data_IF_431570389653
#
_entry.id   IF_431570389653
#
_cell.length_a   1.000
_cell.length_b   1.000
_cell.length_c   1.000
_cell.angle_alpha   90.00
_cell.angle_beta   90.00
_cell.angle_gamma   90.00
#
_symmetry.space_group_name_H-M   'P 1'
#
loop_
_entity.id
_entity.type
_entity.pdbx_description
1 polymer ?
#
# COMPACT_ATOMS: atom_id res chain seq x y z
N UNK A 1 6.35 33.41 -2.89
CA UNK A 1 6.97 32.69 -3.94
C UNK A 1 6.31 32.84 -5.43
N UNK A 2 6.88 33.57 -6.15
CA UNK A 2 6.36 34.55 -7.50
C UNK A 2 6.17 33.40 -8.29
N UNK A 3 5.30 33.23 -9.01
CA UNK A 3 4.75 32.59 -9.99
C UNK A 3 5.84 32.62 -11.15
N UNK A 4 6.22 33.21 -11.58
CA UNK A 4 7.59 33.06 -12.67
C UNK A 4 8.66 32.28 -12.05
N UNK A 5 8.85 32.36 -11.03
CA UNK A 5 10.07 31.47 -10.30
C UNK A 5 9.83 30.41 -9.72
N UNK A 6 8.62 29.87 -9.55
CA UNK A 6 7.79 28.61 -9.83
C UNK A 6 7.83 27.80 -11.11
N UNK A 7 7.54 28.59 -11.90
CA UNK A 7 7.57 28.45 -13.99
C UNK A 7 9.21 27.95 -14.10
N UNK A 8 10.19 28.59 -13.11
CA UNK A 8 11.21 28.56 -13.68
C UNK A 8 12.24 27.31 -13.17
N UNK A 9 11.43 27.00 -11.74
CA UNK A 9 11.67 26.00 -11.06
C UNK A 9 11.08 23.92 -11.54
N UNK A 10 10.03 24.53 -12.12
CA UNK A 10 9.13 23.85 -12.57
C UNK A 10 10.14 23.39 -14.59
N UNK A 11 10.64 24.67 -14.67
CA UNK A 11 11.56 23.90 -16.50
C UNK A 11 12.77 23.53 -16.11
N UNK A 12 13.26 24.09 -15.20
CA UNK A 12 14.45 23.61 -14.45
C UNK A 12 14.71 21.93 -13.95
N UNK A 13 13.44 21.55 -13.31
CA UNK A 13 13.62 20.21 -12.94
C UNK A 13 13.06 19.45 -13.88
N UNK A 14 12.16 20.22 -15.01
CA UNK A 14 12.28 18.85 -16.61
C UNK A 14 13.22 19.04 -17.22
N UNK A 15 13.71 19.91 -17.42
CA UNK A 15 14.97 19.87 -18.32
C UNK A 15 16.57 19.20 -17.25
N UNK A 16 16.12 18.83 -16.17
CA UNK A 16 17.22 17.99 -15.27
C UNK A 16 16.69 16.69 -14.93
N UNK A 17 14.95 16.60 -15.19
CA UNK A 17 14.39 14.92 -15.72
C UNK A 17 14.92 14.52 -17.20
N UNK A 18 14.54 15.28 -18.04
CA UNK A 18 14.83 14.86 -19.13
C UNK A 18 16.49 14.57 -19.34
N UNK A 19 17.25 15.15 -18.65
CA UNK A 19 18.78 14.61 -18.87
C UNK A 19 18.95 13.06 -18.43
N UNK A 20 18.26 12.93 -16.91
CA UNK A 20 18.29 12.26 -16.12
C UNK A 20 17.37 10.49 -17.19
N UNK A 21 16.34 10.60 -18.09
CA UNK A 21 15.31 9.48 -18.67
C UNK A 21 16.53 9.34 -19.85
N UNK A 22 17.26 9.96 -20.71
CA UNK A 22 18.00 10.06 -21.90
C UNK A 22 18.65 8.27 -21.91
N UNK A 23 19.16 7.87 -20.48
CA UNK A 23 19.61 6.69 -20.49
C UNK A 23 18.30 5.65 -20.02
N UNK A 24 17.56 5.24 -21.28
CA UNK A 24 16.64 4.42 -20.60
C UNK A 24 17.08 3.32 -20.39
N UNK A 25 16.79 3.10 -18.75
CA UNK A 25 16.52 2.27 -17.74
C UNK A 25 16.29 0.77 -18.24
N UNK A 26 17.41 -0.48 -18.13
CA UNK A 26 17.29 -1.70 -18.83
C UNK A 26 15.79 -2.14 -17.54
N UNK A 27 15.21 -3.10 -17.97
CA UNK A 27 14.39 -4.24 -16.58
C UNK A 27 15.59 -4.92 -15.91
N UNK A 28 17.17 -5.24 -16.45
CA UNK A 28 17.68 -5.82 -15.28
C UNK A 28 18.38 -4.43 -14.68
N UNK A 29 17.77 -3.04 -14.63
CA UNK A 29 18.71 -2.71 -13.71
C UNK A 29 17.58 -2.25 -12.71
N UNK A 30 16.31 -2.82 -12.38
CA UNK A 30 15.78 -2.76 -10.95
C UNK A 30 16.28 -4.28 -10.35
N UNK A 31 17.03 -4.92 -10.96
CA UNK A 31 17.59 -6.04 -10.20
C UNK A 31 18.92 -5.92 -9.23
N UNK A 32 19.39 -4.12 -9.94
CA UNK A 32 20.62 -3.83 -9.86
C UNK A 32 20.84 -3.48 -8.28
N UNK A 33 21.47 -2.98 -7.28
CA UNK A 33 22.40 -2.23 -6.29
C UNK A 33 20.94 -1.60 -5.74
N UNK A 34 20.53 -0.60 -5.11
CA UNK A 34 19.20 -0.09 -4.74
C UNK A 34 18.41 -0.09 -4.96
N UNK A 35 18.21 -0.25 -6.92
CA UNK A 35 16.71 -0.15 -6.96
C UNK A 35 16.48 -1.87 -7.15
N UNK A 36 17.15 -2.74 -6.67
CA UNK A 36 16.43 -4.00 -6.02
C UNK A 36 15.59 -4.09 -4.76
N UNK A 37 16.10 -3.01 -3.92
CA UNK A 37 15.30 -3.06 -2.80
C UNK A 37 13.99 -2.38 -2.75
N UNK A 38 13.91 -1.47 -3.63
CA UNK A 38 12.54 -0.55 -4.19
C UNK A 38 11.92 -1.74 -4.91
N UNK A 39 12.42 -2.38 -5.78
CA UNK A 39 11.66 -3.25 -6.69
C UNK A 39 10.96 -4.23 -5.52
N UNK A 40 11.55 -4.60 -5.02
CA UNK A 40 11.21 -5.69 -3.75
C UNK A 40 10.10 -5.56 -3.26
N UNK A 41 10.23 -3.77 -2.78
CA UNK A 41 9.17 -3.46 -1.96
C UNK A 41 7.87 -3.07 -2.52
N UNK A 42 8.27 -2.28 -3.82
CA UNK A 42 6.74 -2.32 -4.63
C UNK A 42 6.02 -3.71 -5.18
N UNK A 43 6.73 -4.73 -5.31
CA UNK A 43 6.23 -6.11 -5.60
C UNK A 43 5.51 -6.71 -4.50
N UNK A 44 6.25 -6.54 -3.50
CA UNK A 44 5.58 -7.16 -2.21
C UNK A 44 4.58 -6.24 -1.68
N UNK A 45 4.41 -5.07 -1.84
CA UNK A 45 3.19 -4.49 -1.58
C UNK A 45 2.02 -4.45 -2.63
N UNK A 46 1.99 -5.21 -3.48
CA UNK A 46 1.16 -5.35 -4.47
C UNK A 46 0.21 -7.16 -4.10
N UNK A 47 1.96 -8.21 -3.55
CA UNK A 47 1.84 -9.35 -3.62
C UNK A 47 0.64 -9.24 -1.82
N UNK A 48 1.17 -8.57 -0.92
CA UNK A 48 0.69 -8.62 0.18
C UNK A 48 -1.14 -7.38 0.06
N UNK A 49 -1.30 -7.54 -0.52
CA UNK A 49 -2.41 -7.07 -0.75
C UNK A 49 -3.45 -7.84 -1.42
N UNK A 50 -2.79 -9.12 -2.28
CA UNK A 50 -3.49 -10.06 -2.58
C UNK A 50 -3.74 -11.41 -1.80
N UNK A 51 -2.67 -11.34 -0.71
CA UNK A 51 -2.74 -12.25 -0.17
C UNK A 51 -3.24 -12.03 1.80
N UNK A 52 -3.81 -10.31 1.78
CA UNK A 52 -4.48 -10.09 2.63
C UNK A 52 -6.20 -10.85 2.95
N UNK A 53 -6.47 -11.76 2.42
CA UNK A 53 -7.62 -12.25 2.80
C UNK A 53 -8.79 -11.66 1.92
N UNK A 54 -8.45 -10.44 0.52
CA UNK A 54 -9.41 -9.77 -0.54
C UNK A 54 -9.69 -11.34 -1.27
N UNK A 55 -9.35 -12.25 -1.38
CA UNK A 55 -9.93 -13.03 -2.19
C UNK A 55 -11.31 -13.40 -1.46
N UNK A 56 -11.50 -13.85 -0.42
CA UNK A 56 -12.80 -14.42 0.32
C UNK A 56 -13.88 -13.12 0.11
N UNK A 57 -13.39 -11.64 0.57
CA UNK A 57 -14.00 -10.86 -0.01
C UNK A 57 -14.63 -11.16 -1.69
N UNK A 58 -13.78 -11.50 -2.40
CA UNK A 58 -14.44 -11.83 -4.02
C UNK A 58 -15.50 -12.28 -3.76
N UNK A 59 -15.57 -13.44 -3.24
CA UNK A 59 -16.25 -14.65 -3.34
C UNK A 59 -17.13 -14.55 -2.04
N UNK A 60 -17.81 -13.71 -2.07
CA UNK A 60 -18.63 -13.64 -0.85
C UNK A 60 -19.85 -14.23 -1.36
N UNK A 61 -20.78 -13.93 -2.53
CA UNK A 61 -21.95 -14.19 -2.45
C UNK A 61 -21.86 -15.90 -2.67
N UNK A 62 -21.15 -16.46 -2.89
CA UNK A 62 -21.03 -17.61 -3.17
C UNK A 62 -20.90 -18.43 -1.55
N UNK A 63 -20.05 -17.82 -0.76
CA UNK A 63 -19.44 -17.44 0.82
C UNK A 63 -21.08 -17.97 1.70
N UNK A 64 -21.99 -16.53 1.28
CA UNK A 64 -23.26 -16.72 1.75
C UNK A 64 -24.65 -17.52 1.31
N UNK A 65 -24.31 -18.08 0.01
CA UNK A 65 -25.00 -19.18 -0.20
C UNK A 65 -24.68 -20.48 0.18
N UNK A 66 -23.22 -20.71 0.63
CA UNK A 66 -23.17 -21.83 1.49
C UNK A 66 -23.19 -21.87 2.94
N UNK A 67 -23.54 -20.60 3.25
CA UNK A 67 -24.30 -20.26 4.93
C UNK A 67 -25.38 -20.28 5.05
N UNK A 68 -26.23 -20.48 4.04
CA UNK A 68 -27.37 -21.23 3.84
C UNK A 68 -28.52 -19.85 3.67
N UNK A 69 -27.94 -18.71 3.04
CA UNK A 69 -28.50 -17.75 2.57
C UNK A 69 -29.36 -18.22 0.96
N UNK A 70 -30.66 -17.70 0.59
CA UNK A 70 -31.25 -17.65 -0.72
C UNK A 70 -30.22 -16.75 -1.83
N UNK A 71 -29.84 -17.04 -2.54
CA UNK A 71 -28.82 -16.69 -3.73
C UNK A 71 -29.27 -14.72 -4.29
N UNK A 72 -30.76 -14.36 -3.77
CA UNK A 72 -31.49 -13.12 -3.47
C UNK A 72 -30.31 -12.50 -2.76
N UNK A 73 -30.66 -12.59 -1.30
CA UNK A 73 -30.12 -12.88 -0.30
C UNK A 73 -28.56 -12.18 -0.14
N UNK A 74 -28.05 -13.27 -0.41
CA UNK A 74 -26.75 -13.28 -0.99
C UNK A 74 -25.97 -11.99 -1.76
N UNK A 75 -26.52 -12.10 -3.36
CA UNK A 75 -26.41 -11.19 -3.51
C UNK A 75 -26.68 -9.53 -2.71
N UNK A 76 -27.76 -9.42 -2.54
CA UNK A 76 -28.40 -8.03 -1.87
C UNK A 76 -27.09 -7.77 -0.65
N UNK A 77 -26.49 -8.83 0.04
CA UNK A 77 -25.15 -8.41 1.20
C UNK A 77 -24.00 -8.01 0.71
N UNK A 78 -23.80 -8.42 -0.85
CA UNK A 78 -22.41 -8.29 -1.15
C UNK A 78 -23.05 -6.96 -1.90
N UNK A 79 -23.53 -6.45 -2.53
CA UNK A 79 -23.96 -4.90 -3.01
C UNK A 79 -23.99 -3.84 -1.75
N UNK A 80 -24.31 -4.49 -0.65
CA UNK A 80 -24.24 -3.62 0.50
C UNK A 80 -22.88 -3.95 0.84
N UNK A 81 -22.04 -5.05 0.90
CA UNK A 81 -20.71 -4.53 1.42
C UNK A 81 -19.48 -4.04 0.33
N UNK A 82 -20.28 -4.44 -0.91
CA UNK A 82 -19.40 -3.05 -2.22
C UNK A 82 -19.60 -1.50 -1.43
N UNK A 83 -21.04 -0.76 -1.42
CA UNK A 83 -21.26 -0.21 -0.91
C UNK A 83 -20.38 0.86 0.29
N UNK A 84 -20.25 -0.42 1.34
CA UNK A 84 -19.56 -0.16 2.67
C UNK A 84 -18.28 0.19 1.84
N UNK A 85 -17.82 -0.43 0.90
CA UNK A 85 -16.55 -0.29 0.61
C UNK A 85 -16.13 1.14 -0.01
N UNK A 86 -16.74 1.41 -0.63
CA UNK A 86 -17.00 2.77 -1.42
C UNK A 86 -16.71 3.90 -0.25
N UNK A 87 -17.58 3.62 0.88
CA UNK A 87 -17.64 5.22 2.23
C UNK A 87 -15.86 4.45 2.69
N UNK A 88 -15.89 3.53 2.69
CA UNK A 88 -14.01 3.09 3.25
C UNK A 88 -12.65 3.89 2.06
N UNK A 89 -13.34 3.76 1.29
CA UNK A 89 -12.16 4.45 -0.09
C UNK A 89 -12.55 5.99 -0.70
N UNK A 90 -13.95 6.48 0.54
CA UNK A 90 -13.69 7.70 0.62
C UNK A 90 -13.50 8.82 1.38
N UNK A 91 -12.95 7.59 3.19
CA UNK A 91 -12.72 7.92 4.32
C UNK A 91 -11.01 7.86 4.16
N UNK A 92 -10.33 6.86 3.17
CA UNK A 92 -9.29 6.76 3.03
C UNK A 92 -8.66 8.26 2.37
N UNK A 93 -9.32 8.70 1.40
CA UNK A 93 -8.43 10.32 1.38
C UNK A 93 -8.11 11.46 2.36
N UNK A 94 -8.67 10.88 3.35
CA UNK A 94 -8.78 12.01 4.21
C UNK A 94 -7.63 11.62 5.44
N UNK A 95 -7.97 10.08 5.36
CA UNK A 95 -6.70 9.37 6.01
C UNK A 95 -5.07 9.14 5.53
N UNK A 96 -5.50 9.33 4.61
CA UNK A 96 -3.80 9.37 3.49
C UNK A 96 -3.30 10.74 4.07
N UNK A 97 -4.26 11.90 3.76
CA UNK A 97 -3.50 13.14 4.18
C UNK A 97 -2.88 13.34 5.83
N UNK A 98 -3.64 12.70 6.93
CA UNK A 98 -3.21 12.52 8.09
C UNK A 98 -2.61 11.47 8.87
N UNK A 99 -2.57 10.49 8.28
CA UNK A 99 -1.43 8.83 8.56
C UNK A 99 -0.42 8.97 7.66
N UNK A 100 0.71 8.75 8.30
CA UNK A 100 1.58 8.16 7.57
C UNK A 100 1.50 6.61 6.86
N UNK A 101 1.74 6.60 5.59
CA UNK A 101 1.72 5.49 4.55
C UNK A 101 1.98 3.97 5.19
N UNK A 102 3.10 3.87 5.91
CA UNK A 102 3.35 3.13 6.77
C UNK A 102 2.50 2.25 7.79
N UNK A 103 2.22 3.80 8.72
CA UNK A 103 1.29 2.92 9.85
C UNK A 103 -0.22 2.55 9.00
N UNK A 104 -0.99 3.19 8.12
CA UNK A 104 -1.90 3.20 7.35
C UNK A 104 -1.97 1.67 7.03
N UNK A 105 -0.53 1.18 5.76
CA UNK A 105 -0.40 0.20 5.72
C UNK A 105 -0.64 -1.34 6.78
N UNK A 106 0.46 -0.86 7.90
CA UNK A 106 0.79 -2.05 8.73
C UNK A 106 -1.08 -2.27 9.80
N UNK A 107 -1.49 -1.07 9.64
CA UNK A 107 -2.80 -1.10 10.42
C UNK A 107 -3.60 -2.04 9.83
N UNK A 108 -4.21 -1.83 8.26
CA UNK A 108 -4.49 -2.57 7.49
C UNK A 108 -3.96 -3.98 7.03
N UNK A 109 -2.68 -4.26 7.56
CA UNK A 109 -3.15 -5.80 7.11
C UNK A 109 -3.15 -6.09 8.99
N UNK A 110 -3.27 -5.67 10.48
CA UNK A 110 -3.11 -6.34 11.59
C UNK A 110 -4.94 -6.70 11.66
N UNK A 111 -5.64 -5.28 10.93
CA UNK A 111 -7.23 -5.77 11.00
C UNK A 111 -7.63 -7.11 10.25
N UNK A 112 -7.35 -7.04 9.23
CA UNK A 112 -7.81 -8.88 8.55
C UNK A 112 -7.13 -9.80 8.74
N UNK A 113 -5.98 -9.88 9.59
CA UNK A 113 -5.56 -10.80 10.84
C UNK A 113 -6.77 -11.03 11.74
N UNK A 114 -6.85 -10.23 12.25
CA UNK A 114 -7.39 -10.23 13.59
C UNK A 114 -9.04 -10.48 13.11
N UNK A 115 -9.59 -9.91 12.05
CA UNK A 115 -11.22 -10.56 11.41
C UNK A 115 -10.96 -11.87 10.88
N UNK A 116 -10.17 -12.31 10.38
CA UNK A 116 -10.19 -13.66 9.95
C UNK A 116 -10.24 -14.54 11.15
N UNK A 117 -8.91 -14.37 11.94
CA UNK A 117 -9.06 -15.58 13.10
C UNK A 117 -10.38 -15.53 13.84
N UNK A 118 -10.88 -14.32 13.81
CA UNK A 118 -12.14 -14.70 14.80
C UNK A 118 -12.83 -15.32 13.63
N UNK A 119 -13.25 -15.11 12.21
CA UNK A 119 -13.70 -15.73 11.31
C UNK A 119 -14.13 -17.33 11.56
N UNK A 120 -12.37 -17.65 11.33
CA UNK A 120 -12.07 -18.96 11.92
C UNK A 120 -12.62 -19.59 12.75
N UNK A 121 -12.26 -18.98 13.97
CA UNK A 121 -12.40 -19.41 15.10
C UNK A 121 -14.33 -19.58 15.37
N UNK A 122 -15.25 -18.65 15.12
CA UNK A 122 -16.36 -18.91 14.35
C UNK A 122 -16.84 -20.10 13.89
N UNK A 123 -16.29 -20.29 12.81
CA UNK A 123 -16.33 -21.48 11.73
C UNK A 123 -16.13 -22.56 12.56
N UNK A 124 -15.42 -22.70 13.29
CA UNK A 124 -14.80 -24.08 14.07
C UNK A 124 -15.76 -24.38 15.63
N UNK A 125 -16.05 -23.21 16.03
CA UNK A 125 -16.99 -23.51 17.33
C UNK A 125 -18.08 -23.55 17.49
N UNK A 126 -19.07 -22.55 16.44
CA UNK A 126 -20.33 -22.64 15.63
C UNK A 126 -20.71 -23.68 15.04
N UNK A 127 -19.85 -24.06 14.05
CA UNK A 127 -20.34 -24.64 13.28
C UNK A 127 -21.37 -24.74 12.18
N UNK A 128 -22.56 -24.95 11.68
CA UNK A 128 -23.41 -24.33 10.49
C UNK A 128 -24.82 -24.01 11.28
N UNK A 129 -24.43 -23.43 12.34
CA UNK A 129 -25.54 -22.64 13.39
C UNK A 129 -26.02 -21.21 12.12
N UNK A 130 -26.95 -21.16 12.53
CA UNK A 130 -27.89 -19.91 11.89
C UNK A 130 -27.10 -18.56 12.48
N UNK A 131 -26.62 -18.27 13.55
CA UNK A 131 -25.12 -17.22 13.86
C UNK A 131 -24.37 -17.25 13.32
N UNK A 132 -23.63 -18.26 13.31
CA UNK A 132 -22.63 -18.64 12.42
C UNK A 132 -22.30 -17.92 11.36
N UNK A 133 -23.34 -18.04 10.53
CA UNK A 133 -23.46 -17.51 9.32
C UNK A 133 -23.55 -15.98 8.69
N UNK A 134 -24.38 -15.54 10.02
CA UNK A 134 -24.08 -14.04 9.63
C UNK A 134 -23.01 -13.29 10.53
N UNK A 135 -22.10 -13.96 11.40
CA UNK A 135 -21.49 -13.26 11.88
C UNK A 135 -19.82 -13.56 11.22
N UNK A 136 -20.04 -14.04 10.33
CA UNK A 136 -18.99 -14.53 8.96
C UNK A 136 -19.31 -13.52 8.31
N UNK A 137 -20.91 -13.14 7.51
CA UNK A 137 -20.94 -12.10 6.64
C UNK A 137 -21.15 -10.73 7.33
N UNK A 138 -20.58 -10.60 8.75
CA UNK A 138 -20.68 -9.42 9.21
C UNK A 138 -19.12 -9.23 9.37
N UNK A 139 -18.60 -10.32 9.52
CA UNK A 139 -16.71 -10.43 9.26
C UNK A 139 -16.34 -10.28 7.89
N UNK A 140 -17.01 -10.42 6.45
CA UNK A 140 -16.79 -10.23 5.30
C UNK A 140 -17.10 -8.76 4.85
N UNK A 141 -18.31 -8.04 5.44
CA UNK A 141 -18.16 -6.90 5.21
C UNK A 141 -17.65 -5.95 5.95
N UNK A 142 -16.96 -6.23 7.00
CA UNK A 142 -16.20 -5.12 7.92
C UNK A 142 -14.78 -5.19 7.14
N UNK A 143 -14.39 -6.55 6.83
CA UNK A 143 -13.15 -6.59 5.55
C UNK A 143 -12.93 -6.03 4.55
N UNK A 144 -14.13 -5.51 3.40
CA UNK A 144 -14.07 -4.94 2.78
C UNK A 144 -14.04 -3.70 2.85
N UNK A 145 -14.48 -2.89 4.05
CA UNK A 145 -14.96 -1.46 4.79
C UNK A 145 -13.12 -1.44 5.15
N UNK A 146 -12.27 -1.89 5.76
CA UNK A 146 -11.26 -1.81 6.07
C UNK A 146 -10.21 -1.71 5.16
N UNK A 147 -10.32 -3.28 4.13
CA UNK A 147 -9.34 -3.09 2.99
C UNK A 147 -9.56 -1.53 2.36
N UNK A 148 -10.33 -1.28 1.81
CA UNK A 148 -10.58 -0.41 1.10
C UNK A 148 -10.48 1.12 1.74
N UNK A 149 -10.45 1.12 3.09
CA UNK A 149 -9.81 2.48 3.79
C UNK A 149 -8.70 2.10 3.85
N UNK A 150 -7.79 1.33 4.07
CA UNK A 150 -6.59 1.09 4.28
C UNK A 150 -5.54 0.57 3.16
N UNK A 151 -5.71 -0.49 3.24
CA UNK A 151 -4.61 -1.73 1.75
C UNK A 151 -4.59 -0.82 0.67
N UNK A 152 -6.22 -1.08 0.33
CA UNK A 152 -6.20 -0.87 -1.25
C UNK A 152 -5.98 0.35 -1.78
N UNK A 153 -5.75 1.41 -1.39
CA UNK A 153 -5.50 2.90 -1.71
C UNK A 153 -4.07 2.84 -1.70
N UNK A 154 -3.50 2.85 -0.01
CA UNK A 154 -2.47 3.14 0.28
C UNK A 154 -1.57 2.54 -0.48
N UNK A 155 -2.19 0.60 -1.26
CA UNK A 155 -1.05 0.31 -1.96
C UNK A 155 -0.53 0.65 -3.22
N UNK A 156 -1.45 1.41 -3.65
CA UNK A 156 -1.42 2.12 -5.20
C UNK A 156 -0.25 3.51 -5.18
N UNK A 157 -0.36 3.97 -3.93
CA UNK A 157 0.16 4.98 -3.18
C UNK A 157 2.04 4.72 -2.97
N UNK A 158 2.17 3.56 -2.52
CA UNK A 158 3.49 3.22 -2.04
C UNK A 158 4.06 2.65 -3.29
N UNK A 159 3.87 1.99 -4.48
CA UNK A 159 4.14 1.83 -5.73
C UNK A 159 4.68 2.73 -6.32
N UNK A 160 4.07 3.92 -6.54
CA UNK A 160 3.97 5.20 -7.01
C UNK A 160 5.29 5.80 -6.61
N UNK A 161 5.14 6.24 -4.97
CA UNK A 161 6.44 6.71 -4.38
C UNK A 161 7.47 6.29 -4.31
N UNK A 162 7.52 4.88 -4.28
CA UNK A 162 9.21 4.08 -3.61
C UNK A 162 9.70 3.88 -5.00
N UNK A 163 9.23 3.54 -5.99
CA UNK A 163 10.01 3.22 -7.14
C UNK A 163 11.25 4.77 -7.80
N UNK A 164 12.27 4.77 -8.35
CA UNK A 164 12.84 5.97 -8.46
C UNK A 164 12.69 6.60 -9.85
N UNK A 165 12.71 7.77 -9.93
CA UNK A 165 12.06 8.69 -11.17
C UNK A 165 12.14 8.07 -12.56
N UNK A 166 13.76 7.38 -12.90
CA UNK A 166 14.28 7.18 -13.95
C UNK A 166 13.58 5.67 -14.09
N UNK A 167 13.07 4.54 -13.28
CA UNK A 167 12.79 3.06 -13.18
C UNK A 167 11.02 3.03 -13.08
N UNK A 168 10.49 4.25 -13.09
CA UNK A 168 9.13 4.03 -12.07
C UNK A 168 8.25 3.06 -13.08
N UNK A 169 8.40 3.35 -14.23
CA UNK A 169 7.51 2.71 -15.08
C UNK A 169 7.37 1.29 -15.23
N UNK A 170 8.87 0.90 -14.94
CA UNK A 170 9.25 -0.50 -15.31
C UNK A 170 9.07 -1.02 -13.96
N UNK A 171 9.17 -0.46 -12.60
CA UNK A 171 8.77 -0.83 -11.47
C UNK A 171 7.11 -0.97 -11.17
N UNK A 172 6.48 -0.33 -11.54
CA UNK A 172 4.94 -0.34 -11.41
C UNK A 172 4.76 -1.23 -12.30
N UNK A 173 5.00 -1.63 -13.77
CA UNK A 173 4.34 -2.45 -13.95
C UNK A 173 4.88 -3.84 -13.91
N UNK A 174 6.23 -3.88 -13.16
CA UNK A 174 6.58 -5.63 -12.78
C UNK A 174 5.90 -5.72 -11.62
N UNK A 175 5.99 -4.68 -10.59
CA UNK A 175 4.80 -4.89 -9.45
C UNK A 175 3.20 -5.24 -9.76
N UNK A 176 2.86 -4.97 -10.47
CA UNK A 176 1.62 -5.37 -11.30
C UNK A 176 1.64 -6.69 -11.98
N UNK A 177 2.56 -7.42 -12.63
CA UNK A 177 2.51 -8.57 -13.38
C UNK A 177 2.71 -9.34 -12.06
N UNK A 178 3.63 -8.75 -10.92
CA UNK A 178 3.64 -10.12 -9.58
C UNK A 178 1.81 -10.25 -9.29
N UNK A 179 1.79 -8.84 -8.96
CA UNK A 179 0.13 -8.77 -8.26
C UNK A 179 -0.90 -9.94 -8.88
N UNK A 180 -0.46 -9.47 -10.48
CA UNK A 180 -1.88 -10.40 -11.11
C UNK A 180 -1.64 -12.21 -11.25
N UNK A 181 0.03 -12.04 -10.98
CA UNK A 181 0.15 -13.65 -10.72
C UNK A 181 -0.35 -14.39 -9.28
N UNK A 182 -0.26 -13.54 -8.26
CA UNK A 182 -0.78 -13.81 -7.16
C UNK A 182 -2.18 -14.51 -7.15
N UNK A 183 -2.90 -13.11 -7.98
CA UNK A 183 -4.45 -13.06 -7.79
C UNK A 183 -5.14 -14.33 -8.56
N UNK A 184 -3.98 -14.93 -9.48
CA UNK A 184 -4.36 -15.92 -10.88
C UNK A 184 -4.58 -17.35 -9.83
N UNK A 185 -3.11 -16.65 -8.77
CA UNK A 185 -3.24 -18.08 -8.06
C UNK A 185 -4.34 -18.38 -6.58
N UNK A 186 -4.52 -17.28 -6.53
CA UNK A 186 -5.68 -17.25 -5.79
C UNK A 186 -7.07 -17.33 -6.36
N UNK A 187 -7.25 -17.01 -7.87
CA UNK A 187 -8.58 -17.51 -8.34
C UNK A 187 -8.90 -19.08 -8.40
N UNK A 188 -7.48 -19.68 -8.71
CA UNK A 188 -7.66 -21.07 -8.86
C UNK A 188 -7.47 -21.99 -7.44
N UNK A 189 -7.05 -21.02 -6.63
CA UNK A 189 -7.04 -22.45 -4.96
C UNK A 189 -8.28 -21.78 -4.32
N UNK A 190 -8.95 -20.30 -4.37
CA UNK A 190 -10.00 -20.56 -3.68
C UNK A 190 -11.17 -20.81 -4.21
N UNK A 191 -11.86 -21.19 -5.12
CA UNK A 191 -12.58 -22.12 -5.31
C UNK A 191 -12.66 -23.80 -4.99
N UNK A 192 -11.17 -24.00 -5.14
CA UNK A 192 -11.44 -25.26 -4.15
C UNK A 192 -11.37 -25.18 -2.87
N UNK A 193 -10.65 -24.04 -2.55
CA UNK A 193 -11.35 -24.12 -0.90
C UNK A 193 -12.55 -24.10 -0.54
N UNK A 194 -13.36 -23.46 -1.13
CA UNK A 194 -14.71 -23.45 -0.90
C UNK A 194 -15.45 -24.71 -1.16
N UNK A 195 -15.46 -25.03 -2.30
CA UNK A 195 -16.70 -26.30 -3.12
C UNK A 195 -16.50 -27.66 -1.79
N UNK A 196 -17.62 -27.69 -1.78
CA UNK A 196 -17.94 -28.80 -0.98
C UNK A 196 -17.16 -30.63 -1.45
N UNK A 197 -17.30 -30.92 -3.27
CA UNK A 197 -16.72 -31.46 -4.02
C UNK A 197 -15.09 -31.85 -4.22
N UNK A 198 -14.69 -30.60 -3.20
CA UNK A 198 -13.11 -30.63 -3.29
C UNK A 198 -12.32 -30.57 -2.34
N UNK A 199 -11.94 -29.50 -1.68
CA UNK A 199 -11.57 -29.47 -0.33
C UNK A 199 -12.09 -29.52 0.72
N UNK A 200 -13.37 -28.71 0.46
CA UNK A 200 -14.25 -28.43 1.68
C UNK A 200 -13.72 -27.98 2.91
N UNK A 201 -13.19 -26.81 2.67
CA UNK A 201 -12.49 -25.92 3.96
C UNK A 201 -13.14 -25.17 4.73
N UNK A 202 -14.26 -24.61 3.29
CA UNK A 202 -14.94 -23.52 4.20
C UNK A 202 -14.56 -22.49 4.83
N UNK A 203 -15.37 -22.39 5.97
CA UNK A 203 -14.57 -20.78 6.69
C UNK A 203 -13.55 -21.04 7.67
N UNK A 204 -12.53 -22.43 7.72
CA UNK A 204 -11.41 -22.79 7.93
C UNK A 204 -10.67 -21.86 7.43
N UNK A 205 -11.01 -21.42 5.67
CA UNK A 205 -10.27 -21.20 5.14
C UNK A 205 -9.75 -19.66 5.30
N UNK A 206 -10.15 -18.98 6.33
CA UNK A 206 -10.07 -18.03 6.98
C UNK A 206 -8.43 -17.64 7.78
N UNK A 207 -8.21 -19.11 8.56
CA UNK A 207 -6.97 -19.11 8.77
C UNK A 207 -5.99 -19.22 8.11
N UNK A 208 -5.84 -20.04 7.19
CA UNK A 208 -4.83 -19.92 5.77
C UNK A 208 -4.64 -18.41 5.63
N UNK A 209 -5.66 -17.59 5.30
CA UNK A 209 -5.57 -15.99 5.36
C UNK A 209 -4.97 -14.94 5.86
N UNK A 210 -5.38 -15.42 7.14
CA UNK A 210 -5.00 -14.90 8.20
C UNK A 210 -3.55 -15.32 8.68
N UNK A 211 -3.03 -16.60 8.23
CA UNK A 211 -1.44 -16.69 8.74
C UNK A 211 -0.27 -15.77 7.28
N UNK A 212 -1.19 -16.02 6.12
CA UNK A 212 -1.14 -15.22 5.33
C UNK A 212 -0.31 -13.81 5.35
N UNK A 213 -1.47 -13.15 6.15
CA UNK A 213 -1.34 -11.87 6.01
C UNK A 213 -0.58 -11.39 7.36
N UNK A 214 -0.53 -12.52 8.35
CA UNK A 214 0.17 -12.04 9.40
C UNK A 214 2.01 -12.28 8.93
N UNK A 215 2.27 -13.36 7.92
CA UNK A 215 3.40 -13.19 6.92
C UNK A 215 3.48 -11.89 6.43
N UNK A 216 2.99 -11.32 5.68
CA UNK A 216 2.74 -10.04 4.70
C UNK A 216 2.88 -8.96 6.37
N UNK A 217 2.21 -8.83 6.85
CA UNK A 217 2.48 -7.72 8.28
C UNK A 217 3.78 -7.68 9.14
N UNK A 218 4.63 -8.95 8.92
CA UNK A 218 6.01 -8.85 9.98
C UNK A 218 6.86 -8.45 8.50
N UNK A 219 6.60 -9.03 7.23
CA UNK A 219 7.75 -8.53 6.21
C UNK A 219 7.44 -6.77 6.40
N UNK A 220 6.47 -6.35 5.63
CA UNK A 220 6.07 -5.29 5.97
C UNK A 220 6.59 -3.92 6.95
N UNK A 221 6.56 -4.88 8.57
CA UNK A 221 6.79 -4.04 9.18
C UNK A 221 8.35 -3.90 9.47
N UNK A 222 9.31 -5.54 9.03
CA UNK A 222 10.92 -4.82 8.82
C UNK A 222 11.29 -4.17 7.39
N UNK A 223 10.40 -4.28 6.65
CA UNK A 223 10.83 -3.85 5.40
C UNK A 223 10.20 -2.29 4.66
N UNK A 224 9.11 -2.11 5.38
CA UNK A 224 8.08 -1.05 4.65
C UNK A 224 9.01 0.40 5.16
N UNK A 225 9.16 1.31 4.17
CA UNK A 225 9.54 2.57 4.68
C UNK A 225 8.06 3.70 4.83
N UNK A 226 8.45 4.46 5.82
CA UNK A 226 7.34 5.50 5.81
C UNK A 226 7.80 6.62 4.63
N UNK A 227 6.81 7.07 3.85
CA UNK A 227 6.90 7.93 2.30
C UNK A 227 6.49 9.07 3.22
N UNK A 228 5.68 9.71 3.77
CA UNK A 228 4.87 10.19 4.09
C UNK A 228 5.50 11.52 3.78
N UNK A 229 5.46 12.74 3.53
CA UNK A 229 5.80 14.38 3.31
C UNK A 229 7.65 13.97 2.67
N UNK A 230 7.78 12.90 2.19
CA UNK A 230 9.28 12.82 1.41
C UNK A 230 9.11 13.38 0.19
N UNK A 231 10.41 13.95 -0.07
CA UNK A 231 9.80 14.25 -1.72
C UNK A 231 10.78 13.27 -2.85
N UNK A 232 10.70 12.81 -3.80
CA UNK A 232 11.45 11.56 -4.65
C UNK A 232 12.65 11.86 -4.37
N UNK A 233 13.50 13.13 -4.57
CA UNK A 233 14.86 13.10 -4.35
C UNK A 233 14.74 12.77 -3.39
N UNK A 234 14.59 13.58 -2.02
CA UNK A 234 14.96 13.03 -0.50
C UNK A 234 15.11 11.09 -0.14
N UNK A 235 13.99 10.42 -1.04
CA UNK A 235 13.51 9.03 -1.05
C UNK A 235 14.73 9.09 -1.69
N UNK A 236 15.26 9.12 -3.18
CA UNK A 236 16.51 8.93 -3.60
C UNK A 236 17.94 8.82 -2.82
N UNK A 237 17.58 9.67 -2.19
CA UNK A 237 19.25 9.60 -0.94
C UNK A 237 18.87 9.01 -0.56
N UNK A 238 17.52 8.96 0.64
CA UNK A 238 17.58 7.91 1.80
C UNK A 238 18.03 6.73 1.41
N UNK A 239 17.04 6.18 0.30
CA UNK A 239 17.39 4.88 -0.24
C UNK A 239 19.29 4.59 -1.12
N UNK A 240 19.24 5.61 -1.02
CA UNK A 240 21.21 5.43 -2.08
C UNK A 240 22.68 4.93 -0.78
N UNK A 241 21.86 6.08 0.62
CA UNK A 241 22.44 5.77 1.94
C UNK A 241 22.22 4.63 2.35
N UNK A 242 21.37 3.56 1.58
CA UNK A 242 21.07 1.69 2.44
C UNK A 242 20.71 2.69 3.81
N UNK A 243 19.44 3.57 3.94
CA UNK A 243 19.17 3.44 5.29
C UNK A 243 18.36 2.72 5.91
N UNK A 244 18.02 2.52 6.83
CA UNK A 244 17.62 1.32 7.84
C UNK A 244 15.82 1.39 7.55
N UNK A 245 14.62 0.93 7.12
CA UNK A 245 12.94 1.50 7.50
C UNK A 245 12.87 2.11 8.63
N UNK A 246 13.18 1.91 9.51
CA UNK A 246 13.20 2.25 10.79
C UNK A 246 13.28 3.99 11.43
N UNK A 247 14.82 4.43 10.26
CA UNK A 247 15.41 5.45 10.98
C UNK A 247 15.21 6.78 9.43
N UNK A 248 13.90 6.06 8.85
CA UNK A 248 13.58 7.21 7.53
C UNK A 248 12.96 8.31 7.98
N UNK A 249 12.25 8.42 9.00
CA UNK A 249 11.58 9.64 9.42
C UNK A 249 12.56 10.64 9.98
N UNK A 250 13.71 10.07 11.60
CA UNK A 250 14.63 10.67 12.12
C UNK A 250 16.28 11.48 10.59
N UNK A 251 16.27 10.32 9.95
CA UNK A 251 16.94 11.13 8.79
C UNK A 251 16.19 12.27 7.76
N UNK A 252 15.10 12.33 7.61
CA UNK A 252 14.16 13.14 7.00
C UNK A 252 13.96 14.06 7.94
N UNK A 253 13.77 14.43 9.40
CA UNK A 253 13.77 15.47 10.42
C UNK A 253 15.20 16.23 9.99
N UNK A 254 16.22 15.39 9.63
CA UNK A 254 17.57 15.90 9.62
C UNK A 254 18.11 16.66 8.69
N UNK A 255 17.27 16.60 7.47
CA UNK A 255 17.48 16.65 5.65
C UNK A 255 16.80 18.18 6.29
N UNK A 256 15.51 18.05 6.29
CA UNK A 256 14.73 19.41 6.87
C UNK A 256 15.61 20.56 7.82
N UNK A 257 16.23 20.06 8.53
CA UNK A 257 16.96 20.98 9.39
C UNK A 257 17.79 21.67 8.58
N UNK A 258 18.65 20.49 7.68
CA UNK A 258 20.05 21.24 7.04
C UNK A 258 19.45 21.76 5.95
N UNK A 259 18.58 21.40 5.26
CA UNK A 259 17.91 22.24 4.60
C UNK A 259 17.45 23.95 4.79
N UNK A 260 17.08 23.82 6.19
CA UNK A 260 16.21 25.23 6.69
C UNK A 260 17.50 25.84 7.08
N UNK A 261 18.45 25.12 7.33
CA UNK A 261 19.96 26.24 7.91
C UNK A 261 20.29 26.41 6.53
N UNK A 262 20.46 25.87 5.58
CA UNK A 262 21.17 26.62 3.95
C UNK A 262 20.32 27.34 3.57
N UNK A 263 19.11 27.41 3.45
CA UNK A 263 18.45 28.48 2.60
C UNK A 263 18.69 30.09 4.07
N UNK A 264 18.54 29.73 4.93
CA UNK A 264 19.01 30.75 6.36
C UNK A 264 20.19 31.37 5.99
N UNK A 265 21.13 30.50 5.91
CA UNK A 265 22.49 31.03 5.48
C UNK A 265 22.35 31.92 3.66
N UNK A 266 22.17 31.11 2.74
CA UNK A 266 21.84 31.82 2.07
C UNK A 266 20.97 33.29 1.89
N UNK A 267 20.27 33.07 2.40
CA UNK A 267 19.16 34.79 2.94
C UNK A 267 19.99 35.43 3.71
N UNK A 268 20.73 35.24 4.25
CA UNK A 268 21.68 36.04 5.24
C UNK A 268 23.28 36.67 4.03
N UNK A 269 23.46 35.53 3.39
CA UNK A 269 24.42 36.32 2.49
C UNK A 269 23.93 37.37 1.67
N UNK A 270 22.43 36.87 1.12
CA UNK A 270 21.52 37.94 0.02
C UNK A 270 21.50 39.54 0.56
N UNK A 271 21.26 39.12 1.83
CA UNK A 271 21.10 40.78 2.54
C UNK A 271 22.36 41.47 2.86
N UNK A 272 23.47 41.01 3.04
CA UNK A 272 24.62 41.18 2.93
C UNK A 272 25.04 41.78 1.68
N UNK A 273 24.90 41.06 0.90
CA UNK A 273 25.45 41.57 -0.43
C UNK A 273 24.49 42.87 -0.90
N UNK A 274 23.13 42.90 -0.85
CA UNK A 274 22.14 43.85 -0.99
C UNK A 274 22.54 45.23 -0.47
N UNK A 275 23.13 44.81 1.16
CA UNK A 275 23.62 45.82 2.21
C UNK A 275 24.57 46.65 1.37
N UNK A 276 25.95 45.78 0.99
CA UNK A 276 27.15 46.57 -0.09
C UNK A 276 26.62 47.10 -0.89
N UNK A 277 25.48 46.26 -1.75
CA UNK A 277 25.50 47.70 -3.24
C UNK A 277 24.43 48.86 -2.75
N UNK A 278 24.06 48.79 -1.33
CA UNK A 278 23.45 50.16 -1.11
C UNK A 278 24.42 51.46 -0.49
N UNK A 279 25.73 50.70 -0.74
CA UNK A 279 26.70 51.70 0.53
C UNK A 279 27.58 52.16 -1.03
N UNK A 280 28.08 51.49 -1.95
CA UNK A 280 28.32 51.95 -3.55
C UNK A 280 27.62 52.47 -4.38
#
# INVERSE_FOLDING_TARGET
MDIDDTIELMQHTNRVEKTLKYGGGSYLDLFKGVNRRRTEIACMAWICQALSGWSLTSYAPYFFEQAGFDASSSFNLSVAGYGVGILGGIMSWTLLSFVGRRKLYLSGLLIPVILLLAGGIISVTLGSRRGADWALGAIIIAMTFFYDLTIGPVCYVLVAEIPSTRLRVKTVALARVTYNIAIMVNNIVMPKMLNPSAWNIGGKACFLYASTSFVCLIWCYFRLPETRKLTYLELDILFEKKAPTSKFKELQDRLDETAYLSMTRTEQLRSRWHGWLAYS
#
